data_IF_675581195507
#
_entry.id   IF_675581195507
#
_cell.length_a   1.000
_cell.length_b   1.000
_cell.length_c   1.000
_cell.angle_alpha   90.00
_cell.angle_beta   90.00
_cell.angle_gamma   90.00
#
_symmetry.space_group_name_H-M   'P 1'
#
loop_
_entity.id
_entity.type
_entity.pdbx_description
1 polymer ?
#
# COMPACT_ATOMS: atom_id res chain seq x y z
N UNK A 1 17.99 11.75 -43.77
CA UNK A 1 17.36 10.62 -42.98
C UNK A 1 16.75 10.86 -41.98
N UNK A 2 15.79 11.29 -41.39
CA UNK A 2 15.69 11.29 -40.14
C UNK A 2 15.81 9.97 -39.13
N UNK A 3 16.86 10.15 -38.14
CA UNK A 3 17.04 9.56 -37.32
C UNK A 3 15.98 9.10 -36.10
N UNK A 4 15.81 8.21 -35.73
CA UNK A 4 14.74 8.12 -34.71
C UNK A 4 15.84 8.17 -33.22
N UNK A 5 15.32 8.79 -32.28
CA UNK A 5 15.89 9.30 -31.63
C UNK A 5 15.53 7.92 -30.19
N UNK A 6 16.61 6.94 -29.43
CA UNK A 6 16.23 6.14 -28.27
C UNK A 6 16.78 6.60 -27.41
N UNK A 7 15.62 5.87 -26.30
CA UNK A 7 16.18 6.40 -25.08
C UNK A 7 16.62 5.54 -24.25
N UNK A 8 17.39 5.48 -22.60
CA UNK A 8 17.67 4.30 -21.99
C UNK A 8 17.76 5.30 -20.36
N UNK A 9 17.10 4.45 -19.75
CA UNK A 9 16.59 4.81 -18.21
C UNK A 9 17.11 4.09 -17.77
N UNK A 10 17.69 4.16 -16.36
CA UNK A 10 17.99 3.59 -15.28
C UNK A 10 17.04 4.04 -14.14
N UNK A 11 16.05 3.09 -13.47
CA UNK A 11 15.54 3.45 -12.69
C UNK A 11 15.97 2.89 -11.38
N UNK A 12 16.09 3.15 -10.27
CA UNK A 12 16.02 3.07 -9.07
C UNK A 12 15.11 2.96 -8.01
N UNK A 13 14.45 2.46 -7.33
CA UNK A 13 13.60 2.03 -6.63
C UNK A 13 13.98 1.50 -5.30
N UNK A 14 13.54 2.40 -3.78
CA UNK A 14 14.34 2.34 -2.68
C UNK A 14 13.05 2.69 -1.60
N UNK A 15 13.40 2.37 -0.64
CA UNK A 15 12.17 2.41 0.52
C UNK A 15 12.26 3.84 1.17
N UNK A 16 11.08 4.50 0.86
CA UNK A 16 11.20 5.71 1.80
C UNK A 16 10.76 5.73 3.23
N UNK A 17 11.95 6.82 3.62
CA UNK A 17 12.03 7.22 5.16
C UNK A 17 11.88 5.92 5.81
N UNK A 18 12.87 4.75 5.64
CA UNK A 18 12.74 3.69 6.44
C UNK A 18 11.80 2.61 7.22
N UNK A 19 10.52 3.23 6.45
CA UNK A 19 9.19 2.89 7.11
C UNK A 19 8.88 1.02 6.38
N UNK A 20 8.69 0.46 7.27
CA UNK A 20 8.31 -0.95 6.75
C UNK A 20 6.78 -1.54 7.80
N UNK A 21 6.33 -2.23 7.25
CA UNK A 21 4.99 -2.58 7.08
C UNK A 21 4.75 -3.95 7.22
N UNK A 22 4.04 -4.49 7.96
CA UNK A 22 3.63 -5.98 7.75
C UNK A 22 2.29 -6.10 6.96
N UNK A 23 2.31 -7.07 5.79
CA UNK A 23 0.69 -7.29 5.45
C UNK A 23 0.82 -8.61 6.43
N UNK A 24 -0.56 -8.68 6.15
CA UNK A 24 -1.32 -9.60 7.01
C UNK A 24 -2.86 -10.55 6.36
N UNK A 25 -2.71 -11.36 5.98
CA UNK A 25 -4.67 -11.90 5.24
C UNK A 25 -5.52 -12.56 6.89
N UNK A 26 -6.41 -11.76 6.79
CA UNK A 26 -7.05 -11.92 7.70
C UNK A 26 -8.29 -13.12 7.66
N UNK A 27 -8.20 -14.51 7.71
CA UNK A 27 -9.59 -15.35 7.89
C UNK A 27 -10.88 -15.01 8.46
N UNK A 28 -11.70 -15.94 8.32
CA UNK A 28 -12.80 -16.50 8.88
C UNK A 28 -12.52 -16.37 10.37
N UNK A 29 -12.73 -15.47 11.50
CA UNK A 29 -12.41 -14.90 13.01
C UNK A 29 -13.08 -16.00 13.62
N UNK A 30 -12.21 -16.38 14.52
CA UNK A 30 -13.62 -17.14 15.74
C UNK A 30 -14.49 -16.28 16.97
N UNK A 31 -15.06 -16.44 17.03
CA UNK A 31 -16.14 -15.46 17.65
C UNK A 31 -16.01 -16.23 19.60
N UNK A 32 -15.39 -15.67 20.03
CA UNK A 32 -15.11 -15.56 21.76
C UNK A 32 -15.73 -14.88 22.50
N UNK A 33 -16.53 -15.39 23.29
CA UNK A 33 -17.23 -14.63 24.40
C UNK A 33 -16.53 -14.71 26.13
N UNK A 34 -16.24 -14.01 26.80
CA UNK A 34 -15.99 -14.27 27.54
C UNK A 34 -16.86 -13.50 28.91
N UNK A 35 -16.64 -14.47 29.71
CA UNK A 35 -17.73 -14.33 30.60
C UNK A 35 -17.26 -14.78 32.04
N UNK A 36 -17.62 -13.46 32.85
CA UNK A 36 -16.89 -13.58 34.64
C UNK A 36 -18.08 -13.76 35.51
N UNK A 37 -18.01 -15.13 35.87
CA UNK A 37 -19.10 -15.67 37.03
C UNK A 37 -18.17 -14.91 38.53
N UNK A 38 -18.73 -14.40 39.04
CA UNK A 38 -18.27 -13.73 40.42
C UNK A 38 -19.82 -14.48 41.50
N UNK A 39 -18.86 -14.96 43.28
CA UNK A 39 -19.81 -15.33 43.64
C UNK A 39 -19.60 -14.41 44.67
N UNK A 40 -20.67 -13.37 45.40
CA UNK A 40 -20.75 -12.52 46.51
C UNK A 40 -21.27 -13.27 47.62
N UNK A 41 -20.67 -13.17 49.18
CA UNK A 41 -21.30 -13.64 50.10
C UNK A 41 -21.65 -12.27 51.06
N UNK A 42 -22.41 -12.13 51.82
CA UNK A 42 -23.06 -11.32 52.54
C UNK A 42 -22.15 -11.31 54.02
N UNK A 43 -20.95 -10.38 54.40
CA UNK A 43 -20.23 -10.92 55.57
C UNK A 43 -20.93 -8.99 56.09
N UNK A 44 -21.28 -9.02 57.30
CA UNK A 44 -21.39 -8.03 58.20
C UNK A 44 -21.86 -7.23 57.75
N UNK A 45 -23.26 -7.26 56.94
CA UNK A 45 -24.03 -6.48 56.41
C UNK A 45 -23.18 -5.78 55.03
N UNK A 46 -22.17 -5.97 54.65
CA UNK A 46 -21.37 -5.80 53.18
C UNK A 46 -21.41 -7.31 52.36
N UNK A 47 -21.45 -6.89 50.95
CA UNK A 47 -21.01 -7.85 50.37
C UNK A 47 -19.46 -8.39 49.96
N UNK A 48 -19.14 -9.34 50.36
CA UNK A 48 -17.49 -9.57 50.04
C UNK A 48 -17.77 -10.34 48.73
N UNK A 49 -16.62 -10.14 47.73
CA UNK A 49 -16.50 -11.46 47.16
C UNK A 49 -15.77 -12.82 47.40
N UNK A 50 -16.50 -13.46 47.57
CA UNK A 50 -16.30 -15.27 48.08
C UNK A 50 -15.34 -16.19 46.54
N UNK A 51 -15.90 -15.81 45.24
CA UNK A 51 -15.07 -16.33 43.93
C UNK A 51 -15.10 -15.71 43.19
N UNK A 52 -14.33 -15.78 41.88
CA UNK A 52 -14.25 -14.66 40.59
C UNK A 52 -13.29 -15.77 39.38
N UNK A 53 -14.20 -16.09 38.90
CA UNK A 53 -13.78 -17.03 37.51
C UNK A 53 -14.18 -16.64 36.16
N UNK A 54 -13.15 -16.29 35.46
CA UNK A 54 -13.04 -15.70 33.88
C UNK A 54 -13.73 -17.02 32.94
N UNK A 55 -14.50 -17.21 32.03
CA UNK A 55 -14.43 -18.52 31.14
C UNK A 55 -14.33 -17.77 29.59
N UNK A 56 -13.88 -18.56 28.95
CA UNK A 56 -13.92 -18.20 27.43
C UNK A 56 -14.63 -19.36 26.50
N UNK A 57 -15.90 -18.93 25.69
CA UNK A 57 -16.57 -19.63 24.96
C UNK A 57 -16.42 -19.16 23.56
N UNK A 58 -16.19 -20.38 22.60
CA UNK A 58 -15.97 -20.00 21.46
C UNK A 58 -17.48 -20.39 20.73
N UNK A 59 -18.05 -19.69 20.49
CA UNK A 59 -19.51 -19.34 20.10
C UNK A 59 -19.70 -20.08 19.04
N UNK A 60 -19.05 -19.74 17.40
CA UNK A 60 -19.40 -19.92 15.88
C UNK A 60 -19.13 -21.61 15.97
N UNK A 61 -18.09 -21.90 16.79
CA UNK A 61 -17.95 -23.77 16.42
C UNK A 61 -18.87 -24.56 17.68
N UNK A 62 -20.07 -24.15 18.12
CA UNK A 62 -21.55 -25.07 18.63
C UNK A 62 -21.22 -24.14 20.37
N UNK A 63 -22.36 -25.11 20.81
CA UNK A 63 -22.62 -24.49 22.02
C UNK A 63 -21.55 -24.79 22.76
N UNK A 64 -20.76 -23.81 24.10
CA UNK A 64 -19.94 -24.23 24.80
C UNK A 64 -20.81 -24.30 26.31
N UNK A 65 -20.22 -25.54 26.74
CA UNK A 65 -21.04 -26.21 28.24
C UNK A 65 -19.87 -25.84 29.39
N UNK A 66 -20.33 -25.60 29.84
CA UNK A 66 -19.22 -25.15 31.77
C UNK A 66 -19.99 -25.91 32.55
N UNK A 67 -19.60 -26.76 33.25
CA UNK A 67 -19.80 -27.23 34.64
C UNK A 67 -18.65 -26.54 35.72
N UNK A 68 -19.25 -25.81 36.68
CA UNK A 68 -18.49 -24.96 38.02
C UNK A 68 -17.77 -25.95 38.94
N UNK A 69 -16.18 -25.60 38.73
CA UNK A 69 -15.39 -26.26 40.11
C UNK A 69 -15.92 -26.83 41.59
N UNK A 70 -16.81 -25.24 41.85
CA UNK A 70 -17.11 -25.46 43.34
C UNK A 70 -18.20 -26.11 43.46
N UNK A 71 -18.91 -27.45 43.68
CA UNK A 71 -19.79 -28.25 43.91
C UNK A 71 -21.26 -27.46 44.27
N UNK A 72 -21.67 -26.98 43.79
CA UNK A 72 -22.86 -26.05 42.42
C UNK A 72 -23.25 -26.39 41.14
N UNK A 73 -23.68 -27.53 41.27
CA UNK A 73 -24.32 -27.74 39.74
C UNK A 73 -25.27 -26.57 39.08
N UNK A 74 -24.05 -25.88 38.77
CA UNK A 74 -24.69 -24.60 37.71
C UNK A 74 -24.12 -24.84 36.45
N UNK A 75 -25.07 -25.36 35.17
CA UNK A 75 -24.62 -25.37 34.17
C UNK A 75 -24.42 -24.19 32.76
N UNK A 76 -23.59 -23.48 33.01
CA UNK A 76 -24.14 -22.15 31.62
C UNK A 76 -23.96 -22.82 30.14
N UNK A 77 -24.99 -22.62 29.73
CA UNK A 77 -24.63 -23.08 27.98
C UNK A 77 -24.59 -21.77 27.43
N UNK A 78 -23.38 -21.10 26.80
CA UNK A 78 -23.94 -20.32 25.82
C UNK A 78 -24.25 -20.65 24.24
N UNK A 79 -24.87 -20.32 23.68
CA UNK A 79 -25.15 -20.20 21.95
C UNK A 79 -25.96 -19.06 21.64
N UNK A 80 -25.12 -19.02 20.27
CA UNK A 80 -25.29 -17.55 19.80
C UNK A 80 -25.75 -18.08 18.71
N UNK A 81 -26.61 -16.71 17.84
CA UNK A 81 -26.10 -16.93 16.14
C UNK A 81 -25.13 -16.17 15.55
N UNK A 82 -24.65 -15.86 14.83
CA UNK A 82 -23.64 -15.51 13.47
C UNK A 82 -23.83 -13.68 14.56
N UNK A 83 -22.25 -13.57 14.46
CA UNK A 83 -22.29 -11.81 14.59
C UNK A 83 -22.89 -10.99 13.83
N UNK A 84 -23.31 -9.90 14.86
CA UNK A 84 -23.85 -8.76 14.12
C UNK A 84 -23.02 -8.30 13.13
N UNK A 85 -21.67 -7.67 13.25
CA UNK A 85 -20.64 -7.49 12.20
C UNK A 85 -19.44 -8.90 12.30
N UNK A 86 -18.47 -8.68 11.59
CA UNK A 86 -17.16 -9.44 11.63
C UNK A 86 -16.68 -8.52 10.78
N UNK A 87 -15.21 -8.82 10.70
CA UNK A 87 -14.31 -8.66 9.94
C UNK A 87 -14.26 -9.19 8.50
N UNK A 88 -13.89 -8.35 7.23
CA UNK A 88 -14.44 -8.99 6.08
C UNK A 88 -12.60 -10.13 6.00
N UNK A 89 -12.74 -10.95 5.35
CA UNK A 89 -11.60 -11.68 4.75
C UNK A 89 -11.21 -10.72 3.75
N UNK A 90 -9.73 -10.72 3.92
CA UNK A 90 -8.87 -9.91 3.16
C UNK A 90 -7.69 -9.53 3.70
N UNK A 91 -6.93 -8.63 2.82
CA UNK A 91 -6.04 -8.50 3.06
C UNK A 91 -5.85 -7.08 4.09
N UNK A 92 -5.08 -7.18 5.00
CA UNK A 92 -5.07 -5.57 5.96
C UNK A 92 -3.42 -5.77 6.03
N UNK A 93 -3.00 -4.34 6.69
CA UNK A 93 -1.63 -4.48 7.12
C UNK A 93 -1.58 -3.10 8.41
N UNK A 94 -0.42 -3.54 8.52
CA UNK A 94 0.07 -2.51 10.37
C UNK A 94 1.50 -2.03 10.14
N UNK A 95 2.25 -0.81 10.71
CA UNK A 95 3.43 -0.14 10.69
C UNK A 95 4.15 -1.26 11.84
N UNK A 96 5.08 -1.53 11.41
CA UNK A 96 5.74 -2.08 12.65
C UNK A 96 6.34 -1.32 13.83
N UNK A 97 5.99 0.36 13.41
CA UNK A 97 6.43 1.10 14.59
C UNK A 97 5.53 1.41 15.39
N UNK A 98 4.10 1.43 15.36
CA UNK A 98 2.81 1.76 15.94
C UNK A 98 1.67 0.34 16.47
N UNK A 99 2.11 -0.43 15.20
CA UNK A 99 1.06 -1.84 15.30
C UNK A 99 -0.47 -1.72 15.28
N UNK A 100 -0.74 -0.55 14.51
CA UNK A 100 -2.08 0.33 14.09
C UNK A 100 -2.40 -0.94 12.89
N UNK A 101 -3.72 -1.62 13.10
CA UNK A 101 -4.37 -2.73 11.72
C UNK A 101 -4.70 -1.35 11.08
N UNK A 102 -4.33 -1.27 10.03
CA UNK A 102 -4.93 -0.37 8.52
C UNK A 102 -5.82 -1.07 7.94
N UNK A 103 -6.99 -1.04 7.59
CA UNK A 103 -7.73 -1.12 6.23
C UNK A 103 -8.27 0.00 5.00
N UNK A 104 -8.60 -0.45 4.08
CA UNK A 104 -9.67 0.32 3.03
C UNK A 104 -8.10 0.46 2.13
N UNK A 105 -7.35 0.00 2.02
CA UNK A 105 -6.37 0.20 0.69
C UNK A 105 -6.41 -0.99 0.08
N UNK A 106 -6.33 -1.39 -1.11
CA UNK A 106 -6.03 -2.90 -1.96
C UNK A 106 -4.56 -2.92 -1.84
N UNK A 107 -4.22 -4.21 -1.35
CA UNK A 107 -3.07 -4.58 -1.27
C UNK A 107 -2.74 -6.09 -1.70
N UNK A 108 -1.56 -6.31 -2.31
CA UNK A 108 -1.42 -7.51 -2.39
C UNK A 108 -1.46 -8.38 -2.50
N UNK A 109 -1.80 -10.19 -2.07
CA UNK A 109 -1.70 -11.21 -1.74
C UNK A 109 -0.31 -11.60 -1.38
N UNK A 110 0.14 -12.40 -1.12
CA UNK A 110 1.87 -12.92 -1.04
C UNK A 110 2.56 -13.63 -2.32
N UNK A 111 1.38 -14.15 -3.38
CA UNK A 111 1.32 -14.97 -4.36
C UNK A 111 0.56 -13.88 -5.37
N UNK A 112 0.63 -12.29 -5.29
CA UNK A 112 0.06 -11.83 -6.14
C UNK A 112 1.35 -10.48 -6.35
N UNK A 113 1.43 -9.77 -7.11
CA UNK A 113 2.28 -8.67 -7.19
C UNK A 113 1.99 -7.48 -8.27
N UNK A 114 0.42 -7.09 -8.32
CA UNK A 114 -0.26 -6.08 -8.95
C UNK A 114 0.37 -4.92 -8.43
N UNK A 115 1.49 -3.67 -9.58
CA UNK A 115 1.64 -2.92 -9.30
C UNK A 115 1.01 -1.48 -8.85
N UNK A 116 -0.68 -1.71 -9.08
CA UNK A 116 -1.32 -1.02 -8.44
C UNK A 116 -2.26 -1.24 -7.46
N UNK A 117 -1.70 -2.12 -6.51
CA UNK A 117 -2.08 -2.57 -5.44
C UNK A 117 -0.97 -2.27 -4.59
N UNK A 118 -0.88 -1.85 -3.03
CA UNK A 118 -0.32 -1.73 -2.22
C UNK A 118 1.18 -3.22 -1.93
N UNK A 119 2.41 -3.11 -1.43
CA UNK A 119 2.76 -4.31 -1.12
C UNK A 119 3.84 -4.99 -2.32
N UNK A 120 3.94 -4.34 -3.70
CA UNK A 120 4.34 -4.83 -4.74
C UNK A 120 5.82 -5.05 -4.73
N UNK A 121 6.78 -3.64 -3.73
CA UNK A 121 7.82 -3.60 -3.31
C UNK A 121 8.07 -4.60 -1.99
N UNK A 122 9.18 -5.53 -1.95
CA UNK A 122 9.40 -6.24 -0.38
C UNK A 122 10.32 -6.72 -0.63
N UNK A 123 10.55 -6.33 1.14
CA UNK A 123 11.64 -7.20 1.66
C UNK A 123 11.67 -8.32 2.21
N UNK A 124 12.80 -9.00 1.69
CA UNK A 124 13.55 -10.28 1.71
C UNK A 124 15.20 -10.43 2.25
N UNK A 125 14.99 -10.41 3.71
CA UNK A 125 16.34 -10.17 4.65
C UNK A 125 16.61 -8.99 4.65
N UNK A 126 17.70 -8.61 4.09
CA UNK A 126 18.17 -7.35 3.98
C UNK A 126 18.19 -6.51 2.71
N UNK A 127 17.19 -7.04 1.79
CA UNK A 127 16.91 -6.37 0.42
C UNK A 127 15.70 -6.50 -0.26
N UNK A 128 15.75 -5.19 -0.95
CA UNK A 128 14.09 -5.06 -1.14
C UNK A 128 14.09 -5.09 -2.65
N UNK A 129 13.05 -6.22 -3.38
CA UNK A 129 12.86 -7.13 -4.11
C UNK A 129 11.14 -6.58 -4.66
N UNK A 130 11.48 -6.30 -6.05
CA UNK A 130 9.97 -6.35 -6.84
C UNK A 130 9.70 -7.84 -7.98
N UNK A 131 8.63 -8.57 -7.67
CA UNK A 131 8.55 -9.81 -8.13
C UNK A 131 8.72 -9.79 -9.50
N UNK A 132 9.36 -9.51 -10.23
CA UNK A 132 9.26 -10.03 -12.17
C UNK A 132 9.39 -8.00 -12.38
N UNK A 133 10.04 -7.25 -11.27
CA UNK A 133 9.71 -6.46 -11.32
C UNK A 133 10.88 -5.44 -12.44
N UNK A 134 11.51 -6.28 -13.55
CA UNK A 134 12.52 -5.99 -14.55
C UNK A 134 11.34 -5.79 -16.31
N UNK A 135 10.43 -6.61 -15.99
CA UNK A 135 9.16 -6.54 -16.91
C UNK A 135 8.52 -5.43 -16.31
N UNK A 136 7.47 -5.51 -14.95
CA UNK A 136 6.53 -4.61 -14.90
C UNK A 136 7.37 -3.25 -14.58
N UNK A 137 8.28 -2.84 -14.41
CA UNK A 137 8.63 -1.02 -13.95
C UNK A 137 9.05 -0.78 -15.55
N UNK A 138 9.67 -1.82 -16.59
CA UNK A 138 9.45 -1.62 -18.17
C UNK A 138 8.11 -1.03 -18.53
N UNK A 139 7.33 -2.31 -18.70
CA UNK A 139 5.98 -1.98 -18.68
C UNK A 139 5.63 -0.74 -18.09
N UNK A 140 5.65 -0.27 -16.90
CA UNK A 140 4.64 0.43 -16.48
C UNK A 140 5.59 2.36 -16.85
N UNK A 141 6.63 2.13 -17.09
CA UNK A 141 7.62 3.25 -17.49
C UNK A 141 7.06 3.48 -18.97
N UNK A 142 6.56 4.99 -19.14
CA UNK A 142 6.22 5.64 -20.21
C UNK A 142 7.03 6.96 -20.27
N UNK A 143 7.96 6.87 -21.48
CA UNK A 143 8.87 7.75 -21.55
C UNK A 143 8.34 8.82 -22.97
N UNK A 144 8.58 10.20 -23.28
CA UNK A 144 8.67 11.51 -24.07
C UNK A 144 9.84 12.07 -24.52
N UNK A 145 10.22 12.08 -25.16
CA UNK A 145 11.86 12.65 -25.36
C UNK A 145 10.91 14.25 -25.87
N UNK A 146 11.45 15.51 -24.81
CA UNK A 146 10.69 16.90 -24.94
C UNK A 146 12.13 17.31 -26.58
N UNK A 147 13.12 17.56 -25.94
CA UNK A 147 14.18 17.64 -26.42
C UNK A 147 15.71 16.89 -26.57
N UNK A 148 15.77 16.09 -27.69
CA UNK A 148 16.98 15.00 -27.24
C UNK A 148 18.48 15.79 -27.27
N UNK A 149 18.16 17.20 -28.37
CA UNK A 149 19.63 18.25 -27.44
C UNK A 149 19.89 18.61 -26.16
N UNK A 150 19.14 18.81 -25.36
CA UNK A 150 19.16 19.22 -24.38
C UNK A 150 18.58 18.11 -23.58
N UNK A 151 18.61 16.76 -23.63
CA UNK A 151 18.28 15.66 -22.81
C UNK A 151 17.31 15.55 -21.95
N UNK A 152 16.38 16.70 -22.35
CA UNK A 152 15.13 16.44 -21.42
C UNK A 152 14.26 15.71 -22.16
N UNK A 153 13.21 14.84 -21.14
CA UNK A 153 12.23 14.04 -21.16
C UNK A 153 11.06 14.54 -20.35
N UNK A 154 9.95 13.93 -20.75
CA UNK A 154 8.60 13.43 -19.53
C UNK A 154 8.84 12.15 -19.48
N UNK A 155 8.54 12.14 -18.19
CA UNK A 155 8.29 10.30 -18.09
C UNK A 155 7.02 9.98 -16.77
N UNK A 156 6.30 8.73 -16.90
CA UNK A 156 5.02 8.99 -16.34
C UNK A 156 6.17 7.38 -15.51
N UNK A 157 4.71 6.94 -14.34
CA UNK A 157 4.71 5.42 -14.25
C UNK A 157 3.23 5.23 -14.59
N UNK A 158 2.74 3.83 -14.79
CA UNK A 158 1.71 3.60 -14.79
C UNK A 158 1.29 2.73 -13.30
N UNK A 159 1.47 3.06 -11.83
CA UNK A 159 1.82 2.54 -11.00
C UNK A 159 0.83 3.20 -9.87
N UNK A 160 0.64 2.38 -8.74
CA UNK A 160 0.35 3.19 -7.44
C UNK A 160 1.37 3.01 -6.45
N UNK A 161 1.34 3.44 -5.32
CA UNK A 161 1.80 3.68 -3.92
C UNK A 161 3.30 3.84 -4.72
N UNK A 162 3.46 4.54 -5.05
CA UNK A 162 4.88 5.12 -5.11
C UNK A 162 4.91 6.38 -4.87
N UNK A 163 6.27 7.14 -4.34
CA UNK A 163 6.11 8.63 -4.71
C UNK A 163 7.68 8.86 -5.56
N UNK A 164 7.62 10.02 -5.89
CA UNK A 164 9.22 10.70 -6.54
C UNK A 164 9.65 11.57 -6.08
N UNK A 165 10.65 12.24 -5.93
CA UNK A 165 11.21 13.42 -5.15
C UNK A 165 10.54 14.46 -4.90
N UNK A 166 9.65 14.53 -5.65
CA UNK A 166 8.63 16.19 -5.73
C UNK A 166 7.74 15.79 -4.44
N UNK A 167 7.16 14.42 -4.58
CA UNK A 167 5.73 13.86 -3.43
C UNK A 167 6.17 13.81 -2.25
N UNK A 168 4.67 14.08 -1.72
CA UNK A 168 4.63 14.02 -0.33
C UNK A 168 4.40 12.30 -0.34
N UNK A 169 4.75 11.70 0.72
CA UNK A 169 4.13 10.62 1.71
C UNK A 169 2.21 11.29 1.66
N UNK A 170 2.01 12.09 2.43
CA UNK A 170 0.60 12.52 2.47
C UNK A 170 -0.38 12.65 1.77
N UNK A 171 0.13 12.12 0.51
CA UNK A 171 -0.41 12.56 -1.44
C UNK A 171 -0.87 11.15 -1.34
N UNK A 172 -0.25 10.37 -0.66
CA UNK A 172 -1.23 8.81 -1.05
C UNK A 172 -1.52 8.51 -0.08
N UNK A 173 -2.84 8.10 -0.50
CA UNK A 173 -3.82 7.35 0.59
C UNK A 173 -3.22 5.62 0.58
N UNK A 174 -2.72 5.83 1.96
CA UNK A 174 -2.81 4.61 2.93
C UNK A 174 -3.55 3.47 3.61
N UNK A 175 -4.95 4.08 3.31
CA UNK A 175 -6.11 3.73 4.20
C UNK A 175 -6.58 4.58 5.33
N UNK A 176 -7.01 3.79 6.67
CA UNK A 176 -7.40 4.38 8.06
C UNK A 176 -7.16 3.22 8.91
N UNK A 177 -7.07 3.50 10.01
CA UNK A 177 -7.00 2.71 11.43
C UNK A 177 -8.66 1.55 11.13
N UNK A 178 -8.41 0.37 11.48
CA UNK A 178 -9.30 -0.20 11.66
C UNK A 178 -10.35 0.07 12.86
N UNK A 179 -9.40 0.74 14.01
CA UNK A 179 -10.13 1.32 15.06
C UNK A 179 -11.24 2.46 14.86
N UNK A 180 -11.22 2.97 13.95
CA UNK A 180 -12.03 4.34 13.50
C UNK A 180 -13.30 3.95 12.81
N UNK A 181 -13.62 2.06 13.11
CA UNK A 181 -14.91 1.68 12.69
C UNK A 181 -15.94 1.70 14.08
N UNK A 182 -16.79 2.66 14.39
CA UNK A 182 -17.56 3.16 15.32
C UNK A 182 -18.48 1.31 16.01
N UNK A 183 -18.16 0.12 15.40
CA UNK A 183 -18.63 -1.43 16.24
C UNK A 183 -17.29 -1.85 16.47
N UNK A 184 -16.12 -1.11 16.66
CA UNK A 184 -14.70 -1.74 17.18
C UNK A 184 -14.37 -1.05 18.17
N UNK A 185 -14.19 -1.41 19.51
CA UNK A 185 -14.09 -0.86 20.91
C UNK A 185 -12.26 -1.07 20.42
N UNK A 186 -11.38 -1.89 20.56
CA UNK A 186 -10.22 -2.46 20.09
C UNK A 186 -9.56 -3.18 19.19
N UNK A 187 -8.38 -2.83 18.44
CA UNK A 187 -8.00 -3.39 17.31
C UNK A 187 -6.70 -4.14 18.13
N UNK A 188 -6.21 -5.43 18.29
CA UNK A 188 -5.34 -5.70 18.34
C UNK A 188 -4.38 -6.47 18.07
N UNK A 189 -3.38 -6.77 17.71
CA UNK A 189 -1.99 -7.82 17.60
C UNK A 189 -1.53 -7.94 18.31
N UNK A 190 -1.57 -9.41 18.38
CA UNK A 190 -1.00 -10.15 19.37
C UNK A 190 0.46 -10.52 19.10
N UNK A 191 1.14 -10.65 20.16
CA UNK A 191 2.35 -10.65 20.29
C UNK A 191 3.48 -11.26 19.24
N UNK A 192 3.00 -12.31 18.92
CA UNK A 192 3.68 -13.61 17.95
C UNK A 192 3.04 -12.82 16.56
N UNK A 193 2.51 -11.74 15.68
CA UNK A 193 1.73 -11.57 14.54
C UNK A 193 1.09 -12.77 14.68
N UNK A 194 0.69 -13.95 14.87
CA UNK A 194 -0.77 -15.10 14.08
C UNK A 194 -1.97 -14.62 14.34
N UNK A 195 -2.11 -13.68 15.11
CA UNK A 195 -3.29 -13.59 15.74
C UNK A 195 -4.15 -11.91 15.58
N UNK A 196 -5.28 -11.44 15.17
CA UNK A 196 -5.70 -10.23 15.46
C UNK A 196 -6.89 -10.42 16.52
N UNK A 197 -7.02 -9.20 17.61
CA UNK A 197 -8.03 -10.05 18.38
C UNK A 197 -8.84 -8.38 18.10
N UNK A 198 -9.93 -8.69 17.97
CA UNK A 198 -10.94 -7.53 17.84
C UNK A 198 -12.05 -7.62 19.29
N UNK A 199 -12.08 -6.66 19.64
CA UNK A 199 -13.11 -6.17 20.60
C UNK A 199 -14.18 -5.48 19.91
N UNK A 200 -15.34 -5.59 20.20
CA UNK A 200 -16.45 -5.46 19.85
C UNK A 200 -17.22 -4.01 20.73
N UNK A 201 -17.18 -2.50 20.59
CA UNK A 201 -18.05 -1.60 21.26
C UNK A 201 -19.83 -2.01 20.94
N UNK A 202 -20.18 -2.82 20.39
CA UNK A 202 -21.80 -3.67 20.11
C UNK A 202 -21.53 -4.51 20.07
N UNK A 203 -22.55 -5.10 20.95
CA UNK A 203 -22.78 -6.71 21.69
C UNK A 203 -24.52 -7.24 21.00
N UNK A 204 -24.44 -8.52 20.21
CA UNK A 204 -25.62 -9.34 20.38
C UNK A 204 -26.15 -9.32 22.03
N UNK A 205 -27.27 -8.76 22.11
CA UNK A 205 -27.63 -9.03 23.46
C UNK A 205 -27.62 -10.74 23.84
N UNK A 206 -26.72 -11.04 24.75
CA UNK A 206 -27.19 -12.92 25.49
C UNK A 206 -27.97 -12.89 26.07
N UNK A 207 -28.76 -13.63 25.78
CA UNK A 207 -30.14 -14.00 26.73
C UNK A 207 -29.34 -14.47 28.10
N UNK A 208 -29.22 -13.57 28.66
CA UNK A 208 -29.35 -13.84 30.11
C UNK A 208 -30.18 -13.86 31.21
N UNK A 209 -30.95 -15.11 31.46
CA UNK A 209 -31.84 -14.87 32.31
C UNK A 209 -31.31 -14.76 33.83
N UNK A 210 -31.34 -13.59 34.61
CA UNK A 210 -31.49 -13.01 35.94
C UNK A 210 -30.75 -11.66 36.21
N UNK A 211 -31.67 -10.99 36.54
CA UNK A 211 -31.33 -9.93 37.60
C UNK A 211 -30.92 -8.66 36.96
N UNK A 212 -31.79 -7.34 37.44
CA UNK A 212 -32.83 -6.05 36.25
C UNK A 212 -31.75 -4.94 36.54
N UNK A 213 -31.70 -4.82 35.09
CA UNK A 213 -31.79 -2.97 34.72
C UNK A 213 -31.82 -3.29 33.17
N UNK A 214 -32.81 -2.61 32.61
CA UNK A 214 -33.08 -2.42 30.97
C UNK A 214 -33.62 -0.78 30.52
N UNK A 215 -32.74 -0.02 29.66
CA UNK A 215 -33.42 0.88 29.28
C UNK A 215 -33.93 0.38 27.98
N UNK A 216 -35.06 1.00 27.48
CA UNK A 216 -35.58 0.32 26.47
C UNK A 216 -35.87 2.09 25.35
N UNK A 217 -35.30 2.04 24.12
CA UNK A 217 -35.00 3.11 23.37
C UNK A 217 -36.25 3.12 22.10
N UNK A 218 -36.64 4.31 21.57
CA UNK A 218 -37.57 4.62 20.75
C UNK A 218 -36.67 5.68 20.16
N UNK A 219 -37.40 5.47 18.69
CA UNK A 219 -36.58 6.26 17.89
C UNK A 219 -37.97 6.65 16.81
N UNK A 220 -38.50 7.82 16.81
CA UNK A 220 -39.30 8.83 16.24
C UNK A 220 -38.88 9.83 15.21
N UNK A 221 -39.76 10.13 14.30
CA UNK A 221 -39.66 10.85 13.14
C UNK A 221 -39.30 12.31 13.29
N UNK A 222 -40.46 12.23 14.83
CA UNK A 222 -41.05 13.91 15.04
C UNK A 222 -41.23 14.01 16.86
N UNK A 223 -41.45 15.11 17.62
CA UNK A 223 -41.59 15.27 18.67
C UNK A 223 -43.29 14.28 19.44
N UNK A 224 -43.72 14.66 18.47
CA UNK A 224 -45.43 14.13 18.38
C UNK A 224 -45.58 12.81 18.94
N UNK A 225 -44.63 12.03 18.59
CA UNK A 225 -44.29 10.36 18.43
C UNK A 225 -45.01 9.64 17.89
N UNK A 226 -45.62 10.00 16.78
CA UNK A 226 -46.77 10.19 15.99
C UNK A 226 -46.65 8.59 15.23
N UNK A 227 -45.20 8.39 14.76
CA UNK A 227 -44.95 6.83 14.87
C UNK A 227 -43.33 6.69 15.68
N UNK A 228 -42.87 5.48 15.60
CA UNK A 228 -41.69 4.79 15.84
C UNK A 228 -41.12 4.07 14.91
N UNK A 229 -40.11 4.39 14.51
CA UNK A 229 -39.32 3.92 13.17
C UNK A 229 -38.74 2.63 13.64
N UNK A 230 -38.13 2.57 14.87
CA UNK A 230 -37.10 1.74 15.06
C UNK A 230 -36.99 1.51 16.93
N UNK A 231 -36.87 0.60 17.30
CA UNK A 231 -36.60 0.14 19.00
C UNK A 231 -34.86 -0.44 19.29
N UNK A 232 -34.76 -0.26 20.20
CA UNK A 232 -34.16 -0.82 21.00
C UNK A 232 -33.88 -0.99 22.47
N UNK A 233 -33.01 -2.04 22.83
CA UNK A 233 -32.97 -2.20 24.37
C UNK A 233 -31.32 -1.74 24.53
N UNK A 234 -30.65 -1.06 25.96
CA UNK A 234 -29.65 -1.59 26.30
C UNK A 234 -29.60 -1.87 27.68
N UNK A 235 -29.10 -2.79 27.92
CA UNK A 235 -28.72 -3.23 29.33
C UNK A 235 -27.52 -2.78 30.41
N UNK A 236 -27.76 -2.53 31.42
CA UNK A 236 -26.70 -1.45 31.83
C UNK A 236 -26.21 -2.22 32.76
N UNK A 237 -26.53 -3.58 33.29
CA UNK A 237 -25.86 -4.60 34.28
C UNK A 237 -26.72 -4.08 35.59
N UNK A 238 -25.78 -4.94 36.47
CA UNK A 238 -26.61 -4.26 38.03
C UNK A 238 -25.78 -3.79 38.91
N UNK A 239 -24.88 -3.12 38.68
CA UNK A 239 -24.32 -2.52 39.09
C UNK A 239 -24.95 -0.47 39.47
N UNK A 240 -24.71 0.03 40.28
CA UNK A 240 -25.16 1.36 40.24
C UNK A 240 -24.28 2.44 39.20
N UNK A 241 -24.02 2.63 38.42
CA UNK A 241 -23.54 3.52 37.57
C UNK A 241 -23.85 4.77 37.57
N UNK A 242 -23.20 6.24 37.69
CA UNK A 242 -23.54 7.00 37.61
C UNK A 242 -23.32 7.52 36.03
N UNK A 243 -22.40 7.39 35.18
CA UNK A 243 -22.49 7.71 33.66
C UNK A 243 -22.35 6.23 33.01
N UNK A 244 -22.62 5.72 32.13
CA UNK A 244 -22.29 4.57 31.40
C UNK A 244 -22.40 5.14 29.82
N UNK A 245 -21.73 4.57 29.21
CA UNK A 245 -21.32 4.75 27.34
C UNK A 245 -22.31 3.50 26.73
N UNK A 246 -22.65 2.81 25.61
CA UNK A 246 -23.51 2.53 24.88
C UNK A 246 -23.79 2.59 23.58
N UNK A 247 -22.81 1.66 22.77
CA UNK A 247 -22.80 1.55 21.64
C UNK A 247 -24.37 0.57 20.99
N UNK A 248 -25.15 0.98 20.33
CA UNK A 248 -26.42 0.20 19.45
C UNK A 248 -25.81 0.16 17.91
N UNK A 249 -25.79 -1.10 17.66
CA UNK A 249 -25.67 -1.41 16.80
C UNK A 249 -27.16 -1.52 15.55
N UNK A 250 -26.85 -2.32 14.59
CA UNK A 250 -28.17 -1.98 13.94
C UNK A 250 -29.64 -1.18 13.07
N UNK A 251 -28.94 -0.42 13.33
CA UNK A 251 -29.73 0.88 12.71
C UNK A 251 -30.80 0.49 11.45
N UNK A 252 -32.02 0.44 11.03
CA UNK A 252 -32.35 0.26 9.73
C UNK A 252 -32.17 1.11 8.64
N UNK A 253 -32.13 0.79 7.93
CA UNK A 253 -31.53 1.61 6.12
C UNK A 253 -32.61 2.78 5.83
N UNK A 254 -34.08 2.87 6.55
CA UNK A 254 -34.91 4.28 6.26
C UNK A 254 -34.50 5.28 7.23
N UNK A 255 -33.40 4.94 8.13
CA UNK A 255 -33.21 6.01 8.62
C UNK A 255 -32.01 6.95 8.23
N UNK A 256 -32.34 8.06 7.72
CA UNK A 256 -31.46 8.53 6.73
C UNK A 256 -31.25 10.44 7.05
N UNK A 257 -31.80 10.81 8.41
CA UNK A 257 -32.26 11.74 8.90
C UNK A 257 -32.17 11.78 10.24
N UNK A 258 -32.18 13.16 11.03
CA UNK A 258 -32.16 13.53 12.10
C UNK A 258 -33.68 12.45 12.80
N UNK A 259 -33.18 12.32 14.00
CA UNK A 259 -34.26 11.40 14.91
C UNK A 259 -34.60 12.12 16.32
N UNK A 260 -35.70 12.07 16.98
CA UNK A 260 -35.73 12.28 17.78
C UNK A 260 -36.12 10.99 18.76
N UNK A 261 -35.17 10.52 20.17
CA UNK A 261 -34.56 9.59 20.71
C UNK A 261 -35.21 9.31 21.93
N UNK A 262 -36.23 8.25 22.62
CA UNK A 262 -36.30 8.63 23.63
C UNK A 262 -35.92 7.27 24.64
N UNK A 263 -35.74 7.25 25.79
CA UNK A 263 -35.22 6.05 26.93
C UNK A 263 -36.09 6.15 27.82
N UNK A 264 -36.36 5.19 28.11
CA UNK A 264 -36.98 4.54 29.63
C UNK A 264 -36.84 3.52 29.75
N UNK A 265 -36.81 3.63 31.16
CA UNK A 265 -36.47 2.35 32.55
C UNK A 265 -37.53 1.24 32.07
N UNK A 266 -37.37 0.02 32.19
CA UNK A 266 -37.94 -1.56 31.60
C UNK A 266 -38.87 -1.14 32.82
N UNK A 267 -39.71 -1.00 32.98
CA UNK A 267 -41.00 -0.92 33.82
C UNK A 267 -41.26 0.40 34.76
N UNK A 268 -40.84 1.52 33.98
CA UNK A 268 -41.27 2.66 34.43
C UNK A 268 -41.27 3.59 33.23
N UNK A 269 -42.29 3.88 32.45
CA UNK A 269 -42.64 4.51 31.34
C UNK A 269 -42.46 5.94 31.65
N UNK A 270 -42.63 6.18 32.91
CA UNK A 270 -43.05 7.89 33.03
C UNK A 270 -41.96 8.37 32.99
N UNK A 271 -40.62 7.49 33.36
CA UNK A 271 -38.98 8.10 33.24
C UNK A 271 -38.45 8.12 32.20
N UNK A 272 -39.37 8.51 31.07
CA UNK A 272 -38.52 8.89 29.79
C UNK A 272 -38.01 10.04 29.67
N UNK A 273 -36.78 9.95 28.59
CA UNK A 273 -36.04 11.01 28.61
C UNK A 273 -35.87 11.01 26.90
N UNK A 274 -36.29 11.93 26.45
CA UNK A 274 -35.99 12.43 24.81
C UNK A 274 -34.94 13.86 24.14
N UNK A 275 -34.62 13.33 23.37
CA UNK A 275 -33.63 14.22 22.97
C UNK A 275 -33.37 14.06 21.60
N UNK A 276 -33.44 15.07 20.54
CA UNK A 276 -32.92 15.00 19.14
C UNK A 276 -31.32 14.65 18.68
N UNK A 277 -31.43 13.36 17.97
CA UNK A 277 -29.94 12.86 17.65
C UNK A 277 -29.95 13.42 16.11
N UNK A 278 -29.04 13.83 16.06
CA UNK A 278 -28.36 14.26 14.39
C UNK A 278 -27.71 12.85 13.76
N UNK A 279 -28.36 13.54 13.00
CA UNK A 279 -27.40 12.11 12.10
C UNK A 279 -26.48 12.52 11.01
N UNK A 280 -25.46 12.16 11.09
CA UNK A 280 -24.00 12.07 10.70
C UNK A 280 -23.96 10.40 9.47
N UNK A 281 -23.64 11.17 7.84
CA UNK A 281 -22.82 10.10 7.69
C UNK A 281 -21.87 10.03 6.65
N UNK A 282 -20.93 9.64 6.71
CA UNK A 282 -19.53 9.51 5.52
C UNK A 282 -19.69 9.12 4.79
N UNK A 283 -19.59 10.06 3.23
CA UNK A 283 -19.36 9.18 2.00
C UNK A 283 -18.94 8.16 1.81
N UNK A 284 -18.78 7.23 1.23
CA UNK A 284 -17.92 6.48 0.81
C UNK A 284 -16.45 7.15 0.13
N UNK A 285 -15.49 6.78 0.50
CA UNK A 285 -13.62 7.48 0.00
C UNK A 285 -13.91 7.42 -1.13
N UNK A 286 -14.17 8.15 -2.34
CA UNK A 286 -13.89 7.97 -3.79
C UNK A 286 -12.07 8.45 -4.12
N UNK A 287 -11.70 7.09 -4.74
CA UNK A 287 -10.23 7.33 -5.13
C UNK A 287 -9.96 8.05 -6.58
N UNK A 288 -9.31 9.04 -7.20
CA UNK A 288 -8.69 9.68 -8.39
C UNK A 288 -7.34 9.51 -8.22
N UNK A 289 -6.52 9.13 -8.24
CA UNK A 289 -5.16 9.46 -8.68
C UNK A 289 -4.71 9.71 -9.99
N UNK A 290 -4.92 10.85 -10.74
CA UNK A 290 -4.51 10.87 -12.00
C UNK A 290 -2.30 11.18 -11.95
N UNK A 291 -1.94 10.29 -12.74
CA UNK A 291 -0.56 10.02 -12.79
C UNK A 291 -0.32 11.10 -13.78
N UNK A 292 0.94 12.01 -12.76
CA UNK A 292 1.43 13.06 -13.52
C UNK A 292 2.74 12.94 -14.61
N UNK A 293 2.89 13.60 -15.57
CA UNK A 293 4.34 13.66 -16.14
C UNK A 293 5.03 14.29 -15.32
N UNK A 294 6.35 14.10 -15.22
CA UNK A 294 7.22 14.51 -15.01
C UNK A 294 8.26 14.77 -15.87
N UNK A 295 8.88 16.17 -15.40
CA UNK A 295 9.80 16.69 -16.72
C UNK A 295 11.42 16.16 -15.99
N UNK A 296 12.35 15.70 -16.70
CA UNK A 296 13.71 15.26 -16.24
C UNK A 296 14.75 15.83 -18.08
N UNK A 297 15.93 16.02 -17.06
CA UNK A 297 17.15 16.09 -17.97
C UNK A 297 18.16 15.33 -17.69
N UNK A 298 18.06 14.18 -18.66
CA UNK A 298 19.47 13.54 -18.71
C UNK A 298 20.52 13.61 -18.41
N UNK A 299 21.71 12.62 -18.26
CA UNK A 299 22.81 12.75 -18.85
C UNK A 299 23.67 11.55 -19.80
N UNK A 300 23.68 12.23 -20.62
CA UNK A 300 24.39 10.73 -22.17
C UNK A 300 25.81 11.63 -22.91
N UNK A 301 26.89 11.28 -22.09
CA UNK A 301 28.27 11.70 -22.66
C UNK A 301 27.85 10.91 -23.83
N UNK A 302 28.00 11.50 -25.09
CA UNK A 302 28.24 11.22 -26.55
C UNK A 302 26.93 11.29 -27.83
N UNK A 303 25.98 11.76 -26.48
CA UNK A 303 24.48 11.99 -27.57
C UNK A 303 24.50 13.19 -28.89
N UNK A 304 24.14 12.85 -29.80
CA UNK A 304 24.21 13.75 -31.05
C UNK A 304 25.82 13.67 -31.49
N UNK A 305 26.96 12.57 -31.20
CA UNK A 305 28.15 12.73 -32.15
C UNK A 305 27.99 12.98 -33.58
N UNK A 306 27.54 14.14 -34.05
CA UNK A 306 27.71 14.51 -35.73
C UNK A 306 27.67 16.13 -35.20
N UNK A 307 29.18 16.66 -35.59
CA UNK A 307 29.92 17.81 -35.10
C UNK A 307 31.09 18.17 -35.34
N UNK A 308 31.81 19.12 -36.40
CA UNK A 308 33.19 19.23 -36.73
C UNK A 308 33.84 19.60 -35.69
N UNK A 309 33.09 19.90 -34.39
CA UNK A 309 33.95 20.39 -32.77
C UNK A 309 34.59 18.76 -32.33
N UNK A 310 33.72 17.68 -32.12
CA UNK A 310 34.41 16.26 -32.25
C UNK A 310 35.01 15.52 -32.99
N UNK A 311 35.06 15.86 -34.64
CA UNK A 311 36.33 15.82 -35.14
C UNK A 311 37.31 16.03 -34.86
N UNK A 312 37.23 17.11 -34.07
CA UNK A 312 38.64 18.14 -33.81
C UNK A 312 38.98 17.43 -32.59
N UNK A 313 38.35 17.23 -31.53
CA UNK A 313 38.37 16.18 -30.78
C UNK A 313 39.15 14.93 -30.71
N UNK A 314 38.34 14.07 -31.62
CA UNK A 314 38.66 13.02 -31.89
C UNK A 314 40.19 13.17 -32.85
N UNK A 315 40.71 14.12 -33.17
CA UNK A 315 42.03 14.60 -33.34
C UNK A 315 42.84 14.77 -32.69
N UNK A 316 42.39 14.87 -31.25
CA UNK A 316 43.56 15.56 -30.07
C UNK A 316 44.52 14.24 -29.87
N UNK A 317 45.70 14.17 -30.27
CA UNK A 317 46.56 12.68 -30.47
C UNK A 317 46.82 12.23 -28.63
N UNK A 318 46.20 13.52 -27.81
CA UNK A 318 46.43 12.90 -26.00
C UNK A 318 45.10 11.86 -25.67
N UNK A 319 44.27 11.99 -26.71
CA UNK A 319 43.14 11.21 -26.24
C UNK A 319 43.14 9.70 -26.86
N UNK A 320 43.91 9.75 -28.04
CA UNK A 320 44.33 8.49 -28.91
C UNK A 320 44.95 7.49 -27.69
N UNK A 321 45.70 8.04 -26.91
CA UNK A 321 46.39 6.94 -25.78
C UNK A 321 46.15 6.62 -24.60
N UNK A 322 44.83 7.21 -24.09
CA UNK A 322 44.14 7.03 -23.03
C UNK A 322 43.33 5.43 -23.09
N UNK A 323 43.97 4.37 -22.67
CA UNK A 323 43.66 3.01 -22.58
C UNK A 323 44.57 2.34 -22.76
N UNK A 324 46.22 2.15 -23.59
CA UNK A 324 46.73 1.44 -23.23
C UNK A 324 47.37 1.20 -21.60
N UNK A 325 46.95 0.26 -21.02
CA UNK A 325 47.64 -0.47 -20.01
C UNK A 325 48.49 -1.19 -19.95
N UNK A 326 48.90 -1.95 -21.32
CA UNK A 326 49.50 -3.13 -21.38
C UNK A 326 50.75 -2.55 -22.62
N UNK A 327 52.00 -3.05 -22.12
CA UNK A 327 53.39 -2.26 -23.01
C UNK A 327 52.84 -3.78 -24.55
N UNK A 328 52.14 -4.58 -24.36
CA UNK A 328 51.64 -5.22 -25.27
C UNK A 328 50.80 -4.78 -26.48
N UNK A 329 49.59 -3.81 -25.86
CA UNK A 329 48.90 -2.82 -26.60
C UNK A 329 49.45 -1.68 -27.19
N UNK A 330 50.54 -1.34 -26.77
CA UNK A 330 50.90 -0.02 -27.55
C UNK A 330 52.48 -0.68 -28.11
N UNK A 331 52.88 -1.61 -28.03
CA UNK A 331 53.64 -2.29 -28.76
C UNK A 331 53.37 -2.48 -30.36
N UNK A 332 51.70 -2.92 -30.50
CA UNK A 332 50.74 -3.76 -31.78
C UNK A 332 49.91 -2.32 -32.08
N UNK A 333 49.94 -1.21 -31.05
CA UNK A 333 49.23 -0.14 -31.96
C UNK A 333 50.54 1.13 -32.60
N UNK A 334 51.78 1.08 -32.35
CA UNK A 334 52.78 1.62 -33.26
C UNK A 334 53.28 0.57 -34.42
N UNK A 335 52.88 -0.68 -34.06
CA UNK A 335 53.15 -1.47 -35.54
C UNK A 335 52.24 -1.46 -36.78
N UNK A 336 51.00 -1.09 -35.91
CA UNK A 336 50.15 -0.85 -36.96
C UNK A 336 50.31 0.26 -37.41
N UNK A 337 50.54 1.91 -36.78
CA UNK A 337 50.72 3.15 -37.41
C UNK A 337 51.88 3.03 -38.27
N UNK A 338 52.83 2.42 -37.98
CA UNK A 338 53.89 2.26 -39.07
C UNK A 338 53.67 1.48 -40.21
N UNK A 339 52.67 0.42 -40.41
CA UNK A 339 52.11 -0.37 -41.29
C UNK A 339 51.39 0.88 -42.46
N UNK A 340 50.41 1.75 -41.54
CA UNK A 340 50.15 2.59 -42.35
C UNK A 340 50.40 3.16 -42.63
N UNK A 341 51.21 3.91 -42.15
CA UNK A 341 52.65 5.31 -43.08
C UNK A 341 53.36 4.35 -44.20
N UNK A 342 53.64 2.94 -43.66
CA UNK A 342 54.45 2.15 -45.26
C UNK A 342 53.19 2.00 -46.12
N UNK A 343 51.84 2.12 -45.83
CA UNK A 343 51.12 1.76 -47.36
C UNK A 343 50.86 3.16 -47.68
N UNK A 344 50.66 4.54 -46.63
CA UNK A 344 50.85 5.58 -47.50
C UNK A 344 51.62 5.87 -48.57
N UNK A 345 52.81 5.75 -47.67
CA UNK A 345 54.21 5.98 -48.45
C UNK A 345 54.04 4.96 -50.22
N UNK A 346 53.71 3.69 -49.87
CA UNK A 346 53.57 2.50 -51.18
C UNK A 346 52.58 3.64 -51.99
N UNK A 347 51.17 3.60 -51.58
CA UNK A 347 50.28 4.38 -52.60
C UNK A 347 51.08 5.59 -52.88
N UNK A 348 51.49 6.44 -52.19
CA UNK A 348 51.99 7.97 -52.85
C UNK A 348 52.66 7.46 -54.23
N UNK A 349 54.23 6.36 -53.60
CA UNK A 349 55.23 6.14 -54.81
C UNK A 349 54.51 5.09 -55.90
N UNK A 350 53.73 4.16 -55.28
CA UNK A 350 52.62 4.10 -57.43
C UNK A 350 51.97 5.21 -58.12
N UNK A 351 51.45 5.97 -56.81
CA UNK A 351 50.52 6.98 -58.02
C UNK A 351 51.93 8.07 -58.86
N UNK A 352 52.65 8.44 -57.80
CA UNK A 352 54.06 9.34 -58.48
C UNK A 352 54.81 8.45 -59.41
N UNK A 353 54.97 7.37 -59.40
CA UNK A 353 55.73 6.63 -60.23
C UNK A 353 55.58 5.78 -61.00
N UNK A 354 54.22 5.31 -61.01
CA UNK A 354 53.37 4.58 -61.98
C UNK A 354 52.43 5.13 -62.73
N UNK A 355 51.87 5.32 -61.77
CA UNK A 355 50.11 6.41 -62.43
C UNK A 355 50.32 7.43 -63.39
N UNK A 356 50.92 8.33 -62.93
CA UNK A 356 51.64 9.61 -63.74
C UNK A 356 52.24 9.68 -64.66
N UNK A 357 53.16 8.53 -64.66
CA UNK A 357 53.97 8.74 -66.23
C UNK A 357 53.27 7.85 -67.08
N UNK A 358 52.57 6.73 -66.77
CA UNK A 358 51.37 6.19 -67.68
C UNK A 358 50.70 6.93 -67.86
N UNK A 359 49.90 7.83 -67.85
CA UNK A 359 49.28 8.70 -67.97
C UNK A 359 49.55 10.18 -68.72
N UNK A 360 50.83 9.75 -68.45
CA UNK A 360 51.55 11.41 -69.68
C UNK A 360 51.65 10.39 -70.82
N UNK A 361 52.31 9.69 -70.62
CA UNK A 361 52.78 8.67 -72.21
C UNK A 361 51.18 8.52 -72.80
N UNK A 362 49.86 8.37 -72.77
CA UNK A 362 48.92 8.43 -73.12
C UNK A 362 48.37 9.21 -73.60
N UNK A 363 48.74 10.58 -72.91
CA UNK A 363 48.39 11.66 -73.57
C UNK A 363 49.17 12.43 -74.60
N UNK A 364 50.48 11.98 -75.16
CA UNK A 364 51.77 12.29 -75.61
C UNK A 364 51.46 11.68 -77.25
N UNK A 365 50.78 10.49 -76.93
CA UNK A 365 50.46 9.57 -78.92
C UNK A 365 49.37 10.18 -79.50
N UNK A 366 48.73 11.15 -79.03
CA UNK A 366 47.66 11.83 -79.70
C UNK A 366 47.86 13.14 -81.02
N UNK A 367 49.48 13.13 -80.97
CA UNK A 367 49.73 14.47 -82.23
C UNK A 367 49.24 13.65 -83.39
N UNK A 368 47.95 14.02 -84.34
CA UNK A 368 48.05 13.50 -86.03
C UNK A 368 49.16 14.41 -86.59
N UNK A 369 49.73 13.45 -87.74
CA UNK A 369 50.65 14.19 -88.87
C UNK A 369 50.03 15.36 -89.62
N UNK A 370 51.00 16.66 -89.66
CA UNK A 370 50.85 17.46 -90.30
C UNK A 370 51.10 17.49 -91.72
N UNK A 371 49.83 17.96 -92.09
CA UNK A 371 49.78 18.14 -93.62
C UNK A 371 49.86 16.87 -94.57
#
# INVERSE_FOLDING_TARGET
MSSKSEVCCEVAIEPYGGKIYTAVKLTQPDTIIILRHRIYERVANQWAEAASEEFEAVVNKGSAKMETIDKRQMEIRTTTGRVIREMSNGMYYFSNDNRVLIMGVRLNEPTESDIHKLGWLRKNDNAWLIRNGIIKITDSQHITIENCKEQRYLTRYNAEYFITYDDRIIDLDLGYPVDQQNWIERAEILNDDRAVRITHAEGTVIHVSGGKGTLIGYMHRSEDKSSTDWSFSIEIGTATRTKFIATIGGIPAGIISDRYVCLQPAGDANAEQCKWLKYEASPLRERHMAHRWQAGIGNCPGCNERGIENFLLKLDPRQWLDGLNSTTEAVTCALEIALIIVTILATVLICTKCIIPLARCTISLSKPPKK
#
